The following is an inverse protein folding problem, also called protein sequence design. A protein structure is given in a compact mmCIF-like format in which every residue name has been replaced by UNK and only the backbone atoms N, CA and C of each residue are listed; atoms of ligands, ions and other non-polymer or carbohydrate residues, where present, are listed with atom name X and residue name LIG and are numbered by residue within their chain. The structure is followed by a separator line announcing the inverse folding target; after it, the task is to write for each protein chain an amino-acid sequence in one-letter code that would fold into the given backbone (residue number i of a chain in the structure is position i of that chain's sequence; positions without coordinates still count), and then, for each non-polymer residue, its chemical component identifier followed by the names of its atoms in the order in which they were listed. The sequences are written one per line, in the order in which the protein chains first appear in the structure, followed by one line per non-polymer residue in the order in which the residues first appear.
data_IF_884096750226
#
_entry.id   IF_884096750226
#
_cell.length_a   1.000
_cell.length_b   1.000
_cell.length_c   1.000
_cell.angle_alpha   90.00
_cell.angle_beta   90.00
_cell.angle_gamma   90.00
#
_symmetry.space_group_name_H-M   'P 1'
#
loop_
_entity.id
_entity.type
_entity.pdbx_description
1 polymer ?
#
# COMPACT_ATOMS: atom_id res chain seq x y z
N UNK A 1 -25.85 -9.44 -11.25
CA UNK A 1 -24.71 -8.86 -9.96
C UNK A 1 -23.91 -10.41 -9.68
N UNK A 2 -22.15 -10.29 -9.78
CA UNK A 2 -21.59 -11.22 -9.20
C UNK A 2 -21.96 -11.34 -7.87
N UNK A 3 -21.93 -12.24 -6.48
CA UNK A 3 -21.97 -12.29 -5.58
C UNK A 3 -20.79 -12.30 -4.96
N UNK A 4 -19.52 -11.35 -4.32
CA UNK A 4 -18.76 -11.36 -4.12
C UNK A 4 -18.66 -11.57 -2.59
N UNK A 5 -19.35 -12.01 -1.90
CA UNK A 5 -19.87 -12.04 -0.43
C UNK A 5 -18.87 -13.09 -0.02
N UNK A 6 -18.69 -14.44 -0.65
CA UNK A 6 -17.62 -15.18 -0.27
C UNK A 6 -16.70 -15.50 -0.69
N UNK A 7 -16.06 -14.84 -1.57
CA UNK A 7 -14.86 -14.94 -2.64
C UNK A 7 -13.46 -15.06 -1.86
N UNK A 8 -13.32 -14.48 -0.86
CA UNK A 8 -12.39 -15.26 0.25
C UNK A 8 -12.33 -15.70 1.15
N UNK A 9 -13.72 -16.49 1.55
CA UNK A 9 -14.12 -17.18 2.42
C UNK A 9 -13.19 -18.48 2.89
N UNK A 10 -12.76 -18.36 3.73
CA UNK A 10 -11.57 -20.01 4.28
C UNK A 10 -10.47 -18.84 4.32
N UNK A 11 -9.87 -17.90 3.53
CA UNK A 11 -8.69 -17.48 3.66
C UNK A 11 -8.50 -16.10 4.41
N UNK A 12 -6.99 -16.23 4.83
CA UNK A 12 -6.53 -15.29 6.02
C UNK A 12 -5.55 -14.14 5.25
N UNK A 13 -6.07 -12.86 5.42
CA UNK A 13 -5.36 -11.81 5.08
C UNK A 13 -4.31 -10.97 6.47
N UNK A 14 -3.17 -10.40 5.90
CA UNK A 14 -3.08 -8.99 6.54
C UNK A 14 -2.53 -7.93 5.98
N UNK A 15 -2.91 -6.99 6.28
CA UNK A 15 -2.55 -5.42 5.44
C UNK A 15 -1.52 -4.70 6.54
N UNK A 16 -1.07 -4.02 6.14
CA UNK A 16 -0.26 -2.86 6.74
C UNK A 16 -0.78 -1.84 6.29
N UNK A 17 -0.83 -0.82 7.30
CA UNK A 17 -1.72 0.44 7.53
C UNK A 17 -3.45 0.37 7.21
N UNK A 18 -3.92 -1.03 7.42
CA UNK A 18 -5.00 -0.91 7.19
C UNK A 18 -6.04 -0.33 7.88
N UNK A 19 -6.03 0.62 8.95
CA UNK A 19 -7.12 1.16 9.69
C UNK A 19 -7.01 2.61 9.06
N UNK A 20 -6.67 3.21 8.34
CA UNK A 20 -7.46 3.87 7.33
C UNK A 20 -7.04 4.69 5.63
N UNK A 21 -8.09 5.25 5.43
CA UNK A 21 -7.05 5.48 3.68
C UNK A 21 -7.44 4.57 2.57
N UNK A 22 -6.19 4.09 1.65
CA UNK A 22 -6.07 3.07 0.92
C UNK A 22 -6.25 1.47 1.77
N UNK A 23 -5.25 1.46 2.49
CA UNK A 23 -5.32 0.14 3.24
C UNK A 23 -6.67 -0.02 4.00
N UNK A 24 -7.45 0.68 4.44
CA UNK A 24 -8.70 0.72 5.01
C UNK A 24 -9.45 0.34 3.82
N UNK A 25 -9.88 0.71 2.62
CA UNK A 25 -10.34 0.34 1.63
C UNK A 25 -10.79 -0.95 1.39
N UNK A 26 -9.16 -1.54 1.12
CA UNK A 26 -8.40 -3.10 0.96
C UNK A 26 -9.11 -4.18 2.08
N UNK A 27 -8.67 -3.15 3.40
CA UNK A 27 -9.11 -4.36 4.23
C UNK A 27 -10.64 -4.61 4.22
N UNK A 28 -11.90 -3.28 3.81
CA UNK A 28 -12.85 -3.31 4.17
C UNK A 28 -13.74 -4.44 2.61
N UNK A 29 -13.28 -4.33 1.67
CA UNK A 29 -13.25 -5.20 0.78
C UNK A 29 -12.67 -6.49 0.75
N UNK A 30 -12.18 -6.74 1.37
CA UNK A 30 -11.51 -8.14 1.59
C UNK A 30 -12.65 -9.09 2.62
N UNK A 31 -12.94 -7.74 3.81
CA UNK A 31 -13.87 -8.38 4.69
C UNK A 31 -15.44 -8.59 3.94
N UNK A 32 -15.70 -7.79 3.28
CA UNK A 32 -16.50 -7.84 2.70
C UNK A 32 -16.76 -9.33 1.81
N UNK A 33 -15.88 -9.63 0.81
CA UNK A 33 -15.51 -11.01 0.87
C UNK A 33 -15.60 -12.09 1.32
N UNK A 34 -15.57 -12.20 3.16
CA UNK A 34 -15.35 -13.09 3.57
C UNK A 34 -14.05 -13.29 3.71
N UNK A 35 -12.81 -13.06 3.74
CA UNK A 35 -11.45 -12.99 4.35
C UNK A 35 -11.80 -12.89 5.90
N UNK A 36 -10.77 -13.29 6.90
CA UNK A 36 -10.01 -12.91 7.79
C UNK A 36 -9.02 -11.94 7.69
N UNK A 37 -9.40 -10.78 7.75
CA UNK A 37 -8.61 -9.73 8.14
C UNK A 37 -8.10 -9.40 9.17
N UNK A 38 -6.58 -9.24 9.33
CA UNK A 38 -6.01 -8.35 10.47
C UNK A 38 -5.26 -7.36 9.54
N UNK A 39 -5.17 -5.89 10.12
CA UNK A 39 -4.51 -5.01 10.07
C UNK A 39 -3.51 -4.65 10.97
N UNK A 40 -2.63 -4.17 10.20
CA UNK A 40 -1.22 -3.54 10.95
C UNK A 40 -1.35 -1.69 10.77
N UNK A 41 -1.05 -1.07 12.12
CA UNK A 41 -1.09 -0.18 12.54
C UNK A 41 -0.55 0.89 13.55
N UNK A 42 0.50 1.84 13.25
CA UNK A 42 1.21 2.41 14.98
C UNK A 42 0.23 2.53 15.70
N UNK A 43 -1.06 2.74 16.27
CA UNK A 43 -1.69 2.81 16.61
C UNK A 43 -3.44 1.99 17.14
N UNK A 44 -3.71 1.55 18.13
CA UNK A 44 -5.01 0.73 18.25
C UNK A 44 -5.95 1.80 18.07
N UNK A 45 -6.79 2.29 17.01
CA UNK A 45 -8.12 3.04 17.06
C UNK A 45 -9.12 3.07 18.50
N UNK A 46 -9.19 1.55 18.73
CA UNK A 46 -10.04 1.60 19.76
C UNK A 46 -9.75 0.24 21.00
N UNK A 47 -9.58 0.52 21.94
CA UNK A 47 -9.20 -1.01 22.65
C UNK A 47 -9.97 -2.48 22.31
N UNK A 48 -11.26 -2.10 21.77
CA UNK A 48 -11.78 -3.54 21.34
C UNK A 48 -11.61 -3.83 20.03
N UNK A 49 -10.40 -3.14 19.54
CA UNK A 49 -10.24 -3.62 17.99
C UNK A 49 -9.21 -5.05 17.73
N UNK A 50 -10.19 -6.36 17.99
CA UNK A 50 -9.00 -7.70 18.11
C UNK A 50 -8.76 -7.47 16.24
N UNK A 51 -9.09 -6.99 15.71
CA UNK A 51 -8.52 -7.13 14.60
C UNK A 51 -7.69 -6.22 13.77
N UNK A 52 -6.83 -5.36 14.92
CA UNK A 52 -5.69 -4.43 15.12
C UNK A 52 -4.32 -5.03 15.41
N UNK A 53 -2.79 -4.99 14.80
CA UNK A 53 -2.10 -5.09 15.33
C UNK A 53 -1.31 -3.77 15.40
N UNK A 54 -1.07 -3.16 16.91
CA UNK A 54 -0.39 -1.95 17.08
C UNK A 54 1.40 -3.01 16.42
N UNK A 55 2.15 -1.98 15.64
CA UNK A 55 3.28 -2.42 14.88
C UNK A 55 3.95 -0.92 14.36
N UNK A 56 5.06 -0.63 15.00
CA UNK A 56 5.61 0.31 14.10
C UNK A 56 6.67 -0.52 12.88
N UNK A 57 6.14 -0.78 11.83
CA UNK A 57 6.46 -0.97 10.59
C UNK A 57 8.24 -0.57 10.21
N UNK A 58 8.42 0.73 10.74
CA UNK A 58 9.85 0.91 10.13
C UNK A 58 10.73 0.48 10.90
N UNK A 59 10.95 -0.01 11.60
CA UNK A 59 11.70 -1.07 12.32
C UNK A 59 11.55 -2.25 12.33
N UNK A 60 12.93 -2.97 12.75
CA UNK A 60 13.02 -4.77 12.50
C UNK A 60 12.06 -4.97 13.59
N UNK A 61 12.44 -4.72 14.51
CA UNK A 61 11.86 -5.33 15.81
C UNK A 61 10.37 -4.99 15.82
N UNK A 62 9.71 -4.15 15.23
CA UNK A 62 8.05 -4.19 15.26
C UNK A 62 7.95 -5.07 14.11
N UNK A 63 7.84 -5.10 12.55
CA UNK A 63 7.95 -6.17 11.73
C UNK A 63 8.22 -7.42 12.10
N UNK A 64 9.01 -7.70 13.01
CA UNK A 64 9.19 -9.05 13.90
C UNK A 64 8.09 -9.21 14.82
N UNK A 65 7.82 -8.68 15.71
CA UNK A 65 6.78 -8.33 16.45
C UNK A 65 4.99 -8.45 15.30
N UNK A 66 4.88 -7.94 14.60
CA UNK A 66 3.86 -8.09 13.72
C UNK A 66 3.58 -9.26 13.18
N UNK A 67 4.77 -9.79 12.26
CA UNK A 67 4.72 -10.92 11.79
C UNK A 67 4.51 -12.34 12.81
N UNK A 68 5.17 -12.20 14.27
CA UNK A 68 4.79 -13.08 15.03
C UNK A 68 3.36 -13.03 15.44
N UNK A 69 2.75 -12.11 15.73
CA UNK A 69 1.43 -11.88 16.41
C UNK A 69 0.22 -12.09 15.34
N UNK A 70 0.62 -12.12 13.93
CA UNK A 70 -0.03 -11.83 12.58
C UNK A 70 -0.33 -13.59 12.97
N UNK A 71 0.50 -14.44 12.39
CA UNK A 71 0.74 -15.79 12.56
C UNK A 71 0.09 -16.26 13.85
N UNK A 72 0.30 -15.79 14.86
CA UNK A 72 -0.35 -16.19 15.90
C UNK A 72 -1.90 -16.29 15.59
N UNK A 73 -2.24 -14.95 15.50
CA UNK A 73 -3.96 -15.01 15.19
C UNK A 73 -4.59 -15.14 14.38
N UNK A 74 -3.78 -16.15 13.25
CA UNK A 74 -4.75 -16.18 11.59
C UNK A 74 -3.71 -17.74 11.38
N UNK A 75 -3.00 -18.36 12.25
CA UNK A 75 -2.41 -19.41 12.02
C UNK A 75 -1.95 -19.76 10.84
N UNK A 76 -1.81 -18.98 9.71
CA UNK A 76 -1.56 -18.95 8.27
C UNK A 76 -1.80 -17.73 7.65
N UNK A 77 -1.21 -16.84 6.73
CA UNK A 77 -1.08 -15.95 5.95
C UNK A 77 -1.51 -16.20 4.36
N UNK A 78 -2.62 -16.45 3.74
CA UNK A 78 -3.08 -16.53 2.67
C UNK A 78 -2.67 -15.03 1.52
N UNK A 79 -2.98 -14.13 1.88
CA UNK A 79 -3.04 -12.47 1.59
C UNK A 79 -2.33 -11.37 2.36
N UNK A 80 -1.27 -11.75 1.82
CA UNK A 80 -0.26 -10.23 2.61
C UNK A 80 -0.45 -9.10 1.23
N UNK A 81 -0.73 -7.91 1.60
CA UNK A 81 -0.72 -6.48 1.62
C UNK A 81 0.05 -5.66 1.95
N UNK A 82 1.15 -5.05 1.51
CA UNK A 82 2.67 -4.00 1.57
C UNK A 82 1.58 -2.37 1.11
N UNK A 83 0.86 -1.87 2.21
CA UNK A 83 0.29 -0.70 1.91
C UNK A 83 0.57 0.39 2.57
N UNK A 84 1.25 0.17 3.88
CA UNK A 84 2.39 1.30 4.34
C UNK A 84 2.83 1.91 3.63
N UNK A 85 3.12 3.35 3.78
CA UNK A 85 3.82 4.14 3.39
C UNK A 85 3.70 5.48 3.48
N UNK A 86 4.94 6.65 3.12
CA UNK A 86 4.41 8.08 3.45
C UNK A 86 5.15 8.52 2.43
N UNK A 87 5.58 10.00 1.88
CA UNK A 87 6.07 11.31 1.39
C UNK A 87 6.23 11.76 2.55
N UNK A 88 7.48 11.92 3.27
CA UNK A 88 8.05 13.12 3.93
C UNK A 88 7.67 14.13 2.95
N UNK A 89 7.89 15.57 3.09
CA UNK A 89 8.43 16.66 2.42
C UNK A 89 9.81 16.96 2.85
N UNK A 90 10.69 17.57 1.56
CA UNK A 90 11.41 17.99 2.33
C UNK A 90 11.87 19.27 2.22
N UNK A 91 11.93 20.41 2.90
CA UNK A 91 12.27 21.54 2.49
C UNK A 91 13.74 21.80 1.87
N UNK A 92 14.07 22.81 1.39
CA UNK A 92 15.26 22.99 0.73
C UNK A 92 15.94 22.14 -0.62
N UNK A 93 15.08 20.99 -0.84
CA UNK A 93 15.51 20.10 -2.08
C UNK A 93 16.68 19.26 -1.52
N UNK A 94 16.80 18.57 -2.98
CA UNK A 94 17.76 17.52 -2.71
C UNK A 94 19.21 17.83 -2.09
N UNK A 95 19.77 19.00 -1.72
CA UNK A 95 20.88 19.37 -1.13
C UNK A 95 20.78 19.73 0.64
N UNK A 96 19.67 19.44 0.95
CA UNK A 96 19.39 19.40 2.10
C UNK A 96 18.95 18.31 2.31
N UNK A 97 18.59 17.44 2.00
CA UNK A 97 18.21 16.10 2.07
C UNK A 97 19.23 15.33 3.19
N UNK A 98 19.09 14.63 4.28
CA UNK A 98 20.07 14.05 5.24
C UNK A 98 20.05 12.58 4.90
N UNK A 99 21.21 12.00 5.29
CA UNK A 99 21.34 10.60 5.19
C UNK A 99 19.92 10.02 6.52
N UNK A 100 19.62 10.51 7.38
CA UNK A 100 18.33 10.29 7.79
C UNK A 100 17.31 10.43 7.22
N UNK A 101 16.52 11.41 6.48
CA UNK A 101 15.44 11.58 5.25
C UNK A 101 15.81 10.25 4.91
N UNK A 102 16.66 9.63 3.80
CA UNK A 102 16.52 9.00 3.64
C UNK A 102 16.63 7.07 3.75
N UNK A 103 17.16 7.30 4.94
CA UNK A 103 17.06 6.13 6.03
C UNK A 103 15.83 5.90 6.33
N UNK A 104 15.13 6.65 6.57
CA UNK A 104 13.25 6.97 6.89
C UNK A 104 12.50 6.13 6.17
N UNK A 105 12.81 7.18 4.67
CA UNK A 105 12.20 6.84 3.81
C UNK A 105 12.49 5.37 3.17
N UNK A 106 13.46 4.46 3.22
CA UNK A 106 13.93 3.66 2.92
C UNK A 106 13.13 2.37 3.99
N UNK A 107 13.14 2.70 4.99
CA UNK A 107 12.95 1.87 6.11
C UNK A 107 11.07 1.91 6.26
N UNK A 108 10.80 3.00 5.86
CA UNK A 108 9.35 2.74 6.05
C UNK A 108 8.54 2.26 4.53
N UNK A 109 9.01 2.89 3.39
CA UNK A 109 8.48 2.76 1.85
C UNK A 109 8.88 1.23 1.04
N UNK A 110 10.13 0.65 1.73
CA UNK A 110 10.69 -0.11 1.30
C UNK A 110 11.08 -1.13 1.92
N UNK A 111 12.01 -1.02 3.24
CA UNK A 111 12.71 -2.27 4.09
C UNK A 111 11.64 -3.09 4.71
N UNK A 112 10.16 -2.10 5.35
CA UNK A 112 9.08 -2.37 5.84
C UNK A 112 9.02 -3.91 5.12
N UNK A 113 8.41 -3.55 4.14
CA UNK A 113 7.94 -5.38 2.99
C UNK A 113 8.95 -6.16 2.66
N UNK A 114 9.92 -5.50 2.79
CA UNK A 114 11.22 -6.74 2.76
C UNK A 114 11.29 -7.77 3.83
N UNK A 115 11.68 -6.91 5.04
CA UNK A 115 11.10 -7.22 6.77
C UNK A 115 10.18 -8.48 7.32
N UNK A 116 8.90 -7.55 6.24
CA UNK A 116 7.67 -8.69 6.44
C UNK A 116 7.50 -9.84 5.59
N UNK A 117 7.98 -9.69 4.36
CA UNK A 117 7.88 -10.74 3.48
C UNK A 117 8.85 -11.89 3.77
N UNK A 118 9.90 -11.47 4.48
CA UNK A 118 10.88 -12.75 5.13
C UNK A 118 10.09 -13.42 6.11
N UNK A 119 9.26 -12.84 6.98
CA UNK A 119 8.56 -13.88 7.90
C UNK A 119 7.44 -14.43 7.60
N UNK A 120 6.68 -14.10 6.19
CA UNK A 120 5.37 -14.71 5.99
C UNK A 120 5.63 -15.72 4.93
N UNK A 121 6.74 -15.32 4.03
CA UNK A 121 7.02 -16.60 2.71
C UNK A 121 7.35 -17.63 3.21
N UNK A 122 7.98 -17.68 4.12
CA UNK A 122 8.29 -19.86 4.36
C UNK A 122 6.84 -20.29 4.58
N UNK A 123 5.64 -19.44 5.19
CA UNK A 123 5.15 -20.12 5.43
C UNK A 123 4.09 -20.61 4.08
N UNK A 124 4.15 -19.50 3.46
CA UNK A 124 3.04 -19.31 2.07
C UNK A 124 4.02 -20.46 0.95
N UNK A 125 5.16 -20.62 1.01
CA UNK A 125 5.93 -21.24 -0.04
C UNK A 125 5.84 -23.34 0.52
N UNK A 126 6.03 -23.44 1.69
CA UNK A 126 5.04 -24.38 2.72
C UNK A 126 4.08 -25.54 1.80
N UNK A 127 3.32 -24.41 2.08
CA UNK A 127 1.67 -24.50 1.04
C UNK A 127 1.62 -24.72 -0.29
N UNK A 128 2.51 -23.68 -0.88
CA UNK A 128 2.53 -23.72 -1.78
C UNK A 128 1.54 -22.52 -2.54
N UNK A 129 1.13 -22.14 -1.97
CA UNK A 129 0.49 -21.05 -2.01
C UNK A 129 0.25 -19.40 -1.57
N UNK A 130 -0.02 -18.28 -2.28
CA UNK A 130 -0.08 -17.31 -1.60
C UNK A 130 -0.55 -16.45 -2.60
N UNK A 131 -0.49 -15.32 -2.08
CA UNK A 131 -0.81 -13.77 -2.97
C UNK A 131 -0.30 -12.53 -2.44
N UNK A 132 0.48 -11.83 -2.88
CA UNK A 132 0.84 -10.60 -2.56
C UNK A 132 0.90 -9.57 -3.30
N UNK A 133 0.43 -8.43 -2.62
CA UNK A 133 0.09 -6.82 -3.32
C UNK A 133 1.00 -5.64 -2.63
N UNK A 134 1.96 -5.03 -3.57
CA UNK A 134 3.06 -3.80 -2.64
C UNK A 134 2.18 -2.78 -3.73
N UNK A 135 1.59 -1.97 -2.39
CA UNK A 135 1.30 -0.79 -2.74
C UNK A 135 2.47 0.16 -3.29
N UNK A 136 2.58 0.80 -3.87
CA UNK A 136 3.73 1.37 -4.89
C UNK A 136 3.43 2.75 -5.20
N UNK A 137 3.80 3.61 -6.05
CA UNK A 137 3.06 5.33 -6.52
C UNK A 137 3.47 5.50 -7.70
N UNK A 138 3.08 5.71 -8.22
CA UNK A 138 2.73 6.74 -9.50
C UNK A 138 4.45 8.07 -9.60
N UNK A 139 4.90 7.81 -8.43
CA UNK A 139 5.98 8.69 -8.44
C UNK A 139 7.26 7.96 -8.31
N UNK A 140 7.05 6.48 -8.52
CA UNK A 140 8.08 5.71 -9.28
C UNK A 140 8.40 6.10 -10.83
N UNK A 141 7.82 6.77 -11.29
CA UNK A 141 7.98 7.19 -13.05
C UNK A 141 7.88 8.35 -13.21
N UNK A 142 7.05 9.44 -12.17
CA UNK A 142 6.81 10.79 -11.97
C UNK A 142 7.40 11.26 -10.81
N UNK A 143 8.79 11.42 -10.19
CA UNK A 143 8.53 11.45 -9.12
C UNK A 143 8.58 13.36 -8.69
N UNK A 144 8.05 13.59 -7.86
CA UNK A 144 7.83 15.25 -7.35
C UNK A 144 8.86 15.42 -6.76
N UNK A 145 10.00 16.61 -6.95
CA UNK A 145 10.64 17.20 -6.65
C UNK A 145 10.66 17.52 -4.76
N UNK A 146 9.63 17.50 -4.21
CA UNK A 146 9.52 17.38 -2.59
C UNK A 146 9.21 16.01 -2.23
N UNK A 147 9.54 14.97 -2.61
CA UNK A 147 9.88 13.69 -2.45
C UNK A 147 11.00 12.87 -3.04
N UNK A 148 11.75 13.34 -2.95
CA UNK A 148 12.93 12.62 -3.49
C UNK A 148 13.22 11.46 -3.09
N UNK A 149 13.38 10.75 -1.76
CA UNK A 149 13.44 9.80 -1.19
C UNK A 149 12.75 9.03 -1.41
N UNK A 150 11.36 9.28 -1.31
CA UNK A 150 9.69 8.10 -1.15
C UNK A 150 9.65 7.72 -2.50
N UNK A 151 9.85 8.25 -3.67
CA UNK A 151 10.11 8.42 -5.10
C UNK A 151 11.03 7.16 -6.09
N UNK A 152 11.97 7.10 -4.86
CA UNK A 152 13.46 6.08 -5.11
C UNK A 152 12.94 4.74 -4.10
N UNK A 153 12.23 5.07 -2.79
CA UNK A 153 12.13 4.13 -1.96
C UNK A 153 10.62 2.76 -2.47
N UNK A 154 9.96 3.66 -3.80
CA UNK A 154 8.86 3.52 -4.37
C UNK A 154 8.95 2.38 -5.59
N UNK A 155 9.88 3.32 -6.40
CA UNK A 155 10.68 2.38 -7.60
C UNK A 155 11.62 1.31 -6.95
N UNK A 156 11.96 1.47 -5.74
CA UNK A 156 13.00 0.13 -5.65
C UNK A 156 12.15 -0.79 -4.88
N UNK A 157 10.84 -0.54 -4.62
CA UNK A 157 9.64 -1.72 -4.10
C UNK A 157 8.98 -2.11 -5.11
N UNK A 158 8.96 -1.27 -6.22
CA UNK A 158 8.32 -2.09 -7.51
C UNK A 158 9.10 -2.85 -8.38
N UNK A 159 10.61 -3.03 -8.73
CA UNK A 159 11.91 -3.50 -8.98
C UNK A 159 11.80 -4.74 -7.81
N UNK A 160 11.50 -4.62 -6.41
CA UNK A 160 11.87 -5.58 -5.62
C UNK A 160 10.64 -7.03 -5.69
N UNK A 161 9.45 -6.09 -5.91
CA UNK A 161 8.13 -6.75 -6.04
C UNK A 161 8.44 -7.73 -7.54
N UNK A 162 9.01 -7.71 -8.27
CA UNK A 162 9.38 -7.94 -9.72
C UNK A 162 10.41 -9.13 -9.38
N UNK A 163 11.11 -8.53 -8.91
CA UNK A 163 12.10 -10.02 -8.42
C UNK A 163 12.18 -10.97 -7.75
N UNK A 164 10.69 -10.75 -6.89
CA UNK A 164 10.36 -11.64 -5.78
C UNK A 164 9.23 -12.27 -6.79
N UNK A 165 8.35 -12.35 -7.44
CA UNK A 165 7.17 -12.71 -8.45
C UNK A 165 8.10 -13.64 -9.14
N UNK A 166 9.30 -13.47 -9.76
CA UNK A 166 10.25 -14.57 -10.71
C UNK A 166 10.69 -15.59 -9.61
N UNK A 167 10.79 -15.18 -8.57
CA UNK A 167 11.46 -16.53 -7.30
C UNK A 167 10.21 -17.30 -7.17
N UNK A 168 9.44 -16.60 -6.62
CA UNK A 168 8.17 -17.38 -6.01
C UNK A 168 6.51 -18.14 -6.61
N UNK A 169 6.82 -17.33 -8.57
CA UNK A 169 5.85 -18.06 -9.32
C UNK A 169 6.13 -19.55 -9.20
N UNK A 170 7.52 -20.31 -9.06
CA UNK A 170 7.26 -21.60 -9.40
C UNK A 170 7.10 -22.37 -8.25
N UNK A 171 6.81 -21.66 -6.94
CA UNK A 171 6.06 -21.95 -5.79
C UNK A 171 4.83 -21.90 -5.44
N UNK A 172 4.11 -21.26 -6.54
CA UNK A 172 2.92 -21.31 -6.47
C UNK A 172 2.17 -19.96 -5.55
N UNK A 173 3.01 -19.07 -5.55
CA UNK A 173 2.72 -18.12 -5.23
C UNK A 173 2.97 -16.68 -5.70
N UNK A 174 1.62 -15.87 -5.82
CA UNK A 174 1.59 -15.06 -7.10
C UNK A 174 2.16 -13.31 -6.28
N UNK A 175 2.89 -12.35 -6.86
CA UNK A 175 3.41 -11.27 -6.40
C UNK A 175 3.32 -10.60 -7.33
N UNK A 176 1.97 -9.01 -7.34
CA UNK A 176 1.75 -7.95 -8.34
C UNK A 176 1.89 -6.63 -7.37
N UNK A 177 1.76 -5.75 -8.02
CA UNK A 177 2.29 -4.26 -7.58
C UNK A 177 1.08 -3.75 -7.93
N UNK A 178 0.60 -2.74 -7.14
CA UNK A 178 -0.49 -1.87 -7.31
C UNK A 178 -0.08 -0.19 -7.28
N UNK A 179 -0.08 0.93 -8.00
CA UNK A 179 0.50 1.62 -8.43
C UNK A 179 -0.39 2.94 -8.42
N UNK A 180 -0.98 3.64 -6.86
CA UNK A 180 -2.23 4.13 -6.94
C UNK A 180 -1.75 5.88 -7.81
N UNK A 181 -2.33 6.80 -7.90
CA UNK A 181 -2.09 7.95 -8.65
C UNK A 181 -2.86 8.71 -7.33
N UNK A 182 -3.26 9.72 -7.01
CA UNK A 182 -3.89 10.75 -6.50
C UNK A 182 -5.27 10.23 -5.38
N UNK A 183 -4.61 9.66 -4.01
CA UNK A 183 -6.25 8.77 -3.86
C UNK A 183 -6.92 10.08 -2.60
N UNK A 184 -7.84 10.41 -2.73
CA UNK A 184 -9.03 10.98 -1.64
C UNK A 184 -8.78 9.99 -0.18
N UNK A 185 -7.83 10.19 0.66
CA UNK A 185 -7.63 9.98 1.81
C UNK A 185 -8.00 11.00 3.26
N UNK A 186 -8.05 10.59 4.43
CA UNK A 186 -8.08 11.41 5.41
C UNK A 186 -6.63 12.62 5.39
N UNK A 187 -5.68 12.05 4.76
CA UNK A 187 -4.34 12.16 4.55
C UNK A 187 -4.35 13.16 3.71
N UNK A 188 -4.79 12.99 2.34
CA UNK A 188 -4.76 14.40 1.14
C UNK A 188 -5.95 14.99 1.70
N UNK A 189 -7.05 15.08 2.44
CA UNK A 189 -7.84 16.20 2.57
C UNK A 189 -7.04 16.89 3.90
N UNK A 190 -6.67 16.19 4.82
CA UNK A 190 -5.87 17.30 5.81
C UNK A 190 -4.62 18.00 5.16
N UNK A 191 -4.41 17.50 3.96
CA UNK A 191 -3.09 18.26 3.46
C UNK A 191 -3.94 19.04 2.26
N UNK A 192 -4.90 19.14 1.44
CA UNK A 192 -5.53 20.25 0.90
C UNK A 192 -5.99 21.43 2.24
N UNK A 193 -6.62 21.22 3.40
CA UNK A 193 -6.65 22.14 4.69
C UNK A 193 -5.71 22.63 5.05
N UNK A 194 -4.33 22.41 5.04
CA UNK A 194 -3.31 23.11 5.38
C UNK A 194 -2.98 23.83 4.17
N UNK A 195 -2.44 23.34 2.79
CA UNK A 195 -2.59 24.17 1.64
C UNK A 195 -3.28 25.21 1.67
N UNK A 196 -5.04 25.24 2.04
CA UNK A 196 -5.73 26.34 2.20
C UNK A 196 -5.60 27.33 2.94
N UNK A 197 -5.13 27.11 4.02
CA UNK A 197 -5.04 27.82 5.23
C UNK A 197 -3.65 28.26 4.93
N UNK A 198 -2.88 28.07 4.78
CA UNK A 198 -1.36 28.72 4.24
C UNK A 198 -1.37 29.77 3.09
N UNK A 199 -2.57 29.27 1.91
CA UNK A 199 -2.73 29.89 0.86
C UNK A 199 -4.05 31.21 0.99
N UNK A 200 -4.52 31.02 2.36
CA UNK A 200 -5.91 31.75 2.16
C UNK A 200 -6.89 31.29 0.95
N UNK A 201 -7.09 30.46 0.39
CA UNK A 201 -7.88 29.86 -0.24
C UNK A 201 -9.25 28.93 -0.12
N UNK A 202 -9.93 28.24 -0.76
CA UNK A 202 -11.12 26.99 -0.06
C UNK A 202 -10.23 26.13 -0.38
N UNK A 203 -10.62 24.64 0.33
CA UNK A 203 -10.29 23.64 0.46
C UNK A 203 -10.31 22.96 -0.85
N UNK A 204 -11.38 23.37 -1.63
CA UNK A 204 -11.87 22.39 -3.26
C UNK A 204 -10.11 22.64 -4.24
N UNK A 205 -10.53 24.47 -4.05
CA UNK A 205 -9.07 25.29 -4.47
C UNK A 205 -7.67 24.43 -4.45
N UNK A 206 -7.54 24.08 -3.71
CA UNK A 206 -6.19 23.66 -3.03
C UNK A 206 -6.56 22.17 -3.08
N UNK A 207 -7.26 21.56 -3.16
CA UNK A 207 -7.33 20.39 -4.34
C UNK A 207 -7.18 20.48 -5.41
N UNK A 208 -7.82 21.30 -6.25
CA UNK A 208 -7.10 21.84 -7.76
C UNK A 208 -6.06 22.10 -7.85
N UNK A 209 -5.09 22.60 -7.17
CA UNK A 209 -4.15 22.78 -7.09
C UNK A 209 -2.90 21.80 -6.71
N UNK A 210 -3.43 20.88 -6.32
CA UNK A 210 -2.66 19.24 -6.13
C UNK A 210 -2.96 18.37 -7.22
N UNK A 211 -3.92 18.72 -7.65
CA UNK A 211 -4.35 17.82 -9.07
C UNK A 211 -3.83 18.35 -10.07
N UNK A 212 -3.30 19.74 -10.23
CA UNK A 212 -2.27 20.38 -11.41
C UNK A 212 -1.41 20.00 -11.38
N UNK A 213 -0.46 20.17 -10.08
CA UNK A 213 1.20 19.74 -9.53
C UNK A 213 1.35 18.76 -10.12
N UNK A 214 0.49 17.66 -9.77
CA UNK A 214 0.78 16.19 -10.61
C UNK A 214 0.34 16.27 -11.55
N UNK A 215 0.55 17.13 -12.85
CA UNK A 215 -0.08 17.24 -14.31
C UNK A 215 -1.67 16.73 -14.62
N UNK A 216 -2.35 16.64 -13.65
CA UNK A 216 -3.79 16.66 -13.65
C UNK A 216 -4.47 15.40 -13.91
N UNK A 217 -5.72 15.11 -13.16
CA UNK A 217 -6.33 13.64 -13.55
C UNK A 217 -7.05 13.87 -14.65
N UNK A 218 -6.90 13.07 -15.84
CA UNK A 218 -7.48 12.63 -16.82
C UNK A 218 -9.29 12.85 -16.51
N UNK A 219 -10.00 11.68 -15.61
CA UNK A 219 -11.02 11.33 -15.32
C UNK A 219 -11.75 12.38 -14.57
N UNK A 220 -11.09 13.55 -14.06
CA UNK A 220 -11.29 14.96 -13.42
C UNK A 220 -11.48 15.04 -12.02
N UNK A 221 -11.12 13.60 -11.34
CA UNK A 221 -11.45 13.57 -10.09
C UNK A 221 -10.36 12.77 -9.19
N UNK A 222 -10.21 12.71 -8.31
CA UNK A 222 -8.90 12.04 -7.45
C UNK A 222 -9.44 10.65 -7.16
N UNK A 223 -9.01 9.12 -7.46
CA UNK A 223 -9.63 8.29 -6.72
C UNK A 223 -9.60 8.12 -5.79
N UNK A 224 -10.64 7.08 -5.25
CA UNK A 224 -11.21 6.89 -3.75
C UNK A 224 -10.43 5.53 -3.19
N UNK A 225 -10.11 5.14 -2.38
CA UNK A 225 -9.85 4.00 -1.20
C UNK A 225 -10.59 3.03 -1.53
N UNK A 226 -11.93 2.89 -2.01
CA UNK A 226 -12.21 1.15 -2.40
C UNK A 226 -11.95 1.37 -3.75
N UNK A 227 -11.66 2.28 -4.95
CA UNK A 227 -11.06 1.59 -6.17
C UNK A 227 -9.99 0.94 -5.78
N UNK A 228 -8.95 1.36 -5.21
CA UNK A 228 -7.98 0.84 -5.28
C UNK A 228 -8.22 -0.70 -4.55
N UNK A 229 -9.17 -0.64 -3.26
CA UNK A 229 -9.43 -1.99 -2.69
C UNK A 229 -10.49 -3.09 -3.74
N UNK A 230 -10.98 -2.67 -4.95
CA UNK A 230 -11.16 -3.56 -6.00
C UNK A 230 -10.43 -4.13 -6.64
N UNK A 231 -9.40 -3.25 -7.17
CA UNK A 231 -8.21 -3.58 -8.00
C UNK A 231 -7.58 -4.88 -6.55
N UNK A 232 -7.16 -4.48 -6.08
CA UNK A 232 -6.32 -5.52 -4.85
C UNK A 232 -7.53 -6.78 -4.32
N UNK A 233 -7.88 -6.29 -4.18
CA UNK A 233 -9.30 -7.88 -4.70
C UNK A 233 -9.15 -8.93 -5.54
N UNK A 234 -9.12 -8.18 -6.63
CA UNK A 234 -9.04 -8.36 -7.85
C UNK A 234 -7.70 -9.29 -7.71
N UNK A 235 -6.77 -8.60 -7.50
CA UNK A 235 -5.45 -9.36 -7.83
C UNK A 235 -5.18 -10.63 -7.16
N UNK A 236 -5.42 -10.32 -5.83
CA UNK A 236 -5.18 -11.49 -4.56
C UNK A 236 -6.25 -12.46 -4.47
N UNK A 237 -7.41 -12.86 -5.70
CA UNK A 237 -8.64 -13.67 -5.96
C UNK A 237 -8.10 -14.47 -7.05
N UNK A 238 -8.71 -15.62 -6.79
CA UNK A 238 -8.35 -16.76 -7.93
C UNK A 238 -9.03 -16.66 -9.15
N UNK A 239 -9.40 -15.34 -9.57
CA UNK A 239 -9.76 -14.82 -11.01
C UNK A 239 -8.53 -13.81 -11.48
N UNK A 240 -7.37 -13.82 -10.95
CA UNK A 240 -6.34 -13.41 -11.10
C UNK A 240 -5.20 -14.44 -11.04
N UNK A 241 -5.41 -16.13 -11.16
CA UNK A 241 -4.20 -17.62 -11.05
C UNK A 241 -3.36 -16.81 -11.75
N UNK A 242 -3.75 -16.17 -13.08
CA UNK A 242 -2.59 -16.09 -14.48
C UNK A 242 -1.81 -14.86 -14.26
N UNK A 243 -2.05 -13.95 -13.15
CA UNK A 243 -1.18 -12.49 -13.11
C UNK A 243 -0.32 -12.79 -12.22
N UNK A 244 0.86 -12.94 -12.32
CA UNK A 244 1.65 -12.20 -11.26
C UNK A 244 2.80 -11.46 -12.35
N UNK A 245 3.73 -10.86 -10.93
CA UNK A 245 4.67 -10.10 -11.48
C UNK A 245 4.63 -8.69 -12.36
N UNK A 246 3.27 -8.79 -12.66
CA UNK A 246 2.46 -7.22 -12.53
C UNK A 246 2.68 -6.22 -12.23
N UNK A 247 2.45 -4.29 -13.12
CA UNK A 247 1.86 -3.52 -12.20
C UNK A 247 0.83 -3.22 -12.63
N UNK A 248 -0.06 -2.47 -12.10
CA UNK A 248 -1.10 -1.86 -11.79
C UNK A 248 -1.15 -0.59 -12.07
N UNK A 249 -1.04 0.65 -12.88
CA UNK A 249 -1.48 1.62 -11.89
C UNK A 249 -2.78 1.96 -12.07
N UNK A 250 -3.04 2.29 -10.74
CA UNK A 250 -4.37 3.40 -10.69
C UNK A 250 -4.76 4.83 -10.53
N UNK A 251 -4.61 5.42 -12.03
CA UNK A 251 -4.34 6.56 -11.34
C UNK A 251 -5.04 7.84 -12.03
N UNK A 252 -5.97 7.55 -12.97
CA UNK A 252 -7.20 8.71 -13.38
C UNK A 252 -6.80 8.54 -14.80
N UNK A 253 -5.18 8.31 -15.01
CA UNK A 253 -4.46 8.46 -16.34
C UNK A 253 -3.58 9.72 -16.01
N UNK A 254 -3.19 10.09 -14.88
CA UNK A 254 -2.53 11.03 -14.63
C UNK A 254 -0.89 10.31 -15.11
N UNK A 255 -0.54 9.50 -14.80
CA UNK A 255 0.97 9.54 -15.82
C UNK A 255 0.77 9.16 -17.35
N UNK A 256 1.34 9.84 -18.32
CA UNK A 256 1.75 9.99 -19.44
C UNK A 256 2.68 9.61 -19.70
N UNK A 257 2.35 8.06 -20.68
CA UNK A 257 3.02 7.39 -21.12
C UNK A 257 3.19 6.05 -20.69
N UNK A 258 3.84 5.00 -21.42
CA UNK A 258 3.32 3.46 -21.43
C UNK A 258 4.43 3.33 -20.41
#
# INVERSE_FOLDING_TARGET
MVEFSAEFSGRSALITGGTRGIGKGIADRLRAGGAKVLVAARSVPDAESHDVIAADVSTADGVAALGAQALDRLGSIDILVHNVGGSGQSEGGAAALTDEDWQSALDTNLLAAVRLDRAIIPGMITRGSGALVHVTSIQRRAPLPTSIPYAAAKAALTNYSKALSNELAPKGIRVNAVCPGYVETESAYRMAVEIGQIKNISVDEARTQIMESIGGIPLGAPGRPADVGELVAFLVSDRAAYITGAEYVIDGGSVRGV
#
